data_IF_732849302924
#
_entry.id   IF_732849302924
#
_cell.length_a   1.000
_cell.length_b   1.000
_cell.length_c   1.000
_cell.angle_alpha   90.00
_cell.angle_beta   90.00
_cell.angle_gamma   90.00
#
_symmetry.space_group_name_H-M   'P 1'
#
loop_
_entity.id
_entity.type
_entity.pdbx_description
1 polymer ?
#
# COMPACT_ATOMS: atom_id res chain seq x y z
N UNK A 1 1.52 48.87 4.91
CA UNK A 1 1.99 47.39 5.22
C UNK A 1 2.14 46.77 4.64
N UNK A 2 3.33 45.93 3.96
CA UNK A 2 3.16 44.91 3.37
C UNK A 2 3.08 43.33 4.21
N UNK A 3 1.97 42.33 4.02
CA UNK A 3 2.00 41.56 4.34
C UNK A 3 3.08 40.53 3.62
N UNK A 4 4.32 40.12 4.26
CA UNK A 4 4.93 38.76 3.91
C UNK A 4 4.16 37.96 4.30
N UNK A 5 3.32 37.09 3.00
CA UNK A 5 2.63 35.54 4.12
C UNK A 5 4.08 34.35 3.12
N UNK A 6 4.68 34.02 3.34
CA UNK A 6 4.51 32.95 4.20
C UNK A 6 5.04 31.45 3.52
N UNK A 7 6.50 31.68 3.34
CA UNK A 7 6.73 30.15 2.61
C UNK A 7 6.34 28.81 2.90
N UNK A 8 5.81 28.57 2.91
CA UNK A 8 5.33 27.15 2.40
C UNK A 8 6.29 25.79 2.55
N UNK A 9 6.40 25.28 4.05
CA UNK A 9 7.42 24.23 4.54
C UNK A 9 7.06 23.30 3.31
N UNK A 10 7.99 22.92 2.67
CA UNK A 10 8.57 21.90 1.87
C UNK A 10 7.56 20.71 2.06
N UNK A 11 7.03 21.10 0.98
CA UNK A 11 6.01 19.53 0.42
C UNK A 11 7.48 18.60 -0.62
N UNK A 12 7.00 17.31 0.46
CA UNK A 12 7.96 16.02 0.39
C UNK A 12 7.78 16.02 -1.16
N UNK A 13 9.05 16.07 -1.79
CA UNK A 13 9.15 15.61 -3.56
C UNK A 13 8.37 14.36 -3.41
N UNK A 14 7.32 14.70 -4.87
CA UNK A 14 6.33 12.99 -4.70
C UNK A 14 7.36 12.18 -5.76
N UNK A 15 7.32 10.56 -5.48
CA UNK A 15 7.71 9.78 -5.18
C UNK A 15 8.63 9.39 -6.41
N UNK A 16 7.80 10.27 -8.00
CA UNK A 16 8.01 10.37 -9.13
C UNK A 16 9.65 11.14 -8.99
N UNK A 17 9.40 12.09 -8.76
CA UNK A 17 10.77 12.94 -8.59
C UNK A 17 11.27 12.44 -7.85
N UNK A 18 11.39 11.36 -6.88
CA UNK A 18 12.58 10.52 -5.46
C UNK A 18 13.00 9.75 -7.25
N UNK A 19 12.66 8.98 -7.37
CA UNK A 19 12.76 8.00 -8.04
C UNK A 19 13.82 8.45 -9.56
N UNK A 20 13.08 9.64 -9.81
CA UNK A 20 14.14 10.37 -11.11
C UNK A 20 15.61 10.49 -10.44
N UNK A 21 15.33 11.23 -9.65
CA UNK A 21 16.90 11.80 -8.82
C UNK A 21 17.73 10.36 -8.05
N UNK A 22 16.85 9.13 -7.84
CA UNK A 22 17.48 7.99 -7.75
C UNK A 22 18.15 7.13 -8.61
N UNK A 23 17.49 7.28 -9.92
CA UNK A 23 18.28 6.93 -11.38
C UNK A 23 19.19 7.68 -11.66
N UNK A 24 18.87 9.03 -11.65
CA UNK A 24 20.53 10.30 -11.89
C UNK A 24 21.64 9.69 -11.45
N UNK A 25 21.51 9.64 -9.99
CA UNK A 25 22.59 9.57 -8.70
C UNK A 25 22.65 7.77 -9.33
N UNK A 26 22.47 7.06 -10.16
CA UNK A 26 23.04 5.71 -10.28
C UNK A 26 22.68 4.71 -9.13
N UNK A 27 21.67 5.10 -8.10
CA UNK A 27 22.22 4.79 -6.27
C UNK A 27 21.07 3.43 -6.78
N UNK A 28 19.94 3.21 -7.53
CA UNK A 28 18.61 1.59 -7.82
C UNK A 28 19.13 1.89 -9.63
N UNK A 29 18.02 0.66 -9.85
CA UNK A 29 17.63 0.15 -10.84
C UNK A 29 19.45 -0.68 -11.69
N UNK A 30 20.18 -0.72 -10.90
CA UNK A 30 20.96 -1.78 -11.31
C UNK A 30 21.05 -2.85 -11.98
N UNK A 31 20.02 -3.35 -11.31
CA UNK A 31 19.72 -4.96 -11.71
C UNK A 31 18.18 -4.97 -12.52
N UNK A 32 18.34 -4.22 -13.74
CA UNK A 32 17.32 -4.02 -14.83
C UNK A 32 16.55 -5.54 -15.67
N UNK A 33 17.71 -6.27 -15.98
CA UNK A 33 17.91 -7.78 -16.72
C UNK A 33 17.11 -8.74 -15.91
N UNK A 34 15.97 -9.13 -16.38
CA UNK A 34 15.36 -10.21 -15.36
C UNK A 34 15.92 -11.71 -15.91
N UNK A 35 16.34 -11.97 -16.76
CA UNK A 35 17.93 -12.86 -17.58
C UNK A 35 18.64 -13.11 -16.43
N UNK A 36 19.10 -12.06 -15.52
CA UNK A 36 20.49 -12.20 -14.78
C UNK A 36 19.98 -12.40 -13.63
N UNK A 37 21.55 -13.17 -13.18
CA UNK A 37 21.23 -13.96 -11.71
C UNK A 37 21.26 -13.09 -10.85
N UNK A 38 21.62 -12.16 -10.74
CA UNK A 38 21.33 -11.06 -9.64
C UNK A 38 20.20 -10.18 -9.32
N UNK A 39 19.39 -10.33 -10.79
CA UNK A 39 17.85 -9.40 -10.57
C UNK A 39 16.90 -11.15 -10.31
N UNK A 40 17.31 -12.20 -10.50
CA UNK A 40 17.08 -13.64 -9.70
C UNK A 40 17.00 -13.45 -8.51
N UNK A 41 17.64 -13.31 -7.93
CA UNK A 41 18.50 -13.21 -6.43
C UNK A 41 17.66 -12.23 -5.71
N UNK A 42 17.49 -11.09 -6.53
CA UNK A 42 16.89 -10.09 -5.44
C UNK A 42 15.54 -10.06 -5.70
N UNK A 43 14.89 -10.81 -6.77
CA UNK A 43 13.54 -10.93 -6.73
C UNK A 43 12.78 -12.05 -5.96
N UNK A 44 14.25 -13.48 -5.55
CA UNK A 44 13.70 -13.86 -4.52
C UNK A 44 13.97 -13.62 -3.25
N UNK A 45 15.13 -12.78 -3.13
CA UNK A 45 14.97 -12.03 -1.43
C UNK A 45 13.55 -10.79 -1.17
N UNK A 46 13.39 -10.43 -2.31
CA UNK A 46 12.30 -9.03 -2.08
C UNK A 46 10.67 -9.73 -1.70
N UNK A 47 10.23 -10.42 -1.61
CA UNK A 47 8.98 -11.29 -1.40
C UNK A 47 9.53 -11.18 0.48
N UNK A 48 10.21 -11.59 0.80
CA UNK A 48 10.50 -12.34 2.40
C UNK A 48 10.61 -10.60 2.70
N UNK A 49 11.22 -9.95 2.43
CA UNK A 49 11.57 -8.25 2.69
C UNK A 49 10.63 -7.47 2.65
N UNK A 50 9.74 -8.06 1.70
CA UNK A 50 8.70 -6.26 1.26
C UNK A 50 7.34 -6.80 2.50
N UNK A 51 7.42 -8.26 2.66
CA UNK A 51 6.46 -8.90 3.91
C UNK A 51 6.86 -8.61 5.67
N UNK A 52 8.26 -8.07 5.22
CA UNK A 52 8.62 -8.32 7.37
C UNK A 52 8.01 -6.31 7.22
N UNK A 53 8.68 -5.79 5.91
CA UNK A 53 8.80 -4.21 6.22
C UNK A 53 7.24 -3.92 6.38
N UNK A 54 6.39 -4.28 5.37
CA UNK A 54 5.01 -4.00 5.86
C UNK A 54 4.58 -4.73 7.18
N UNK A 55 4.82 -5.82 7.59
CA UNK A 55 3.94 -6.84 8.75
C UNK A 55 4.73 -5.67 10.09
N UNK A 56 5.89 -5.12 9.75
CA UNK A 56 6.21 -3.89 10.99
C UNK A 56 5.39 -2.62 11.05
N UNK A 57 5.54 -2.78 9.65
CA UNK A 57 4.59 -1.33 9.83
C UNK A 57 3.24 -1.35 10.33
N UNK A 58 2.38 -2.33 10.18
CA UNK A 58 1.59 -2.76 10.35
C UNK A 58 1.52 -3.26 11.90
N UNK A 59 2.64 -3.62 12.81
CA UNK A 59 2.27 -3.85 14.05
C UNK A 59 2.74 -2.66 14.75
N UNK A 60 3.40 -1.37 14.42
CA UNK A 60 3.84 -0.23 14.63
C UNK A 60 2.49 0.61 15.03
N UNK A 61 1.84 0.68 13.71
CA UNK A 61 0.90 0.86 14.03
C UNK A 61 -0.73 0.57 14.92
N UNK A 62 -1.11 -0.49 14.74
CA UNK A 62 -2.03 -1.59 14.96
C UNK A 62 -1.70 -2.99 16.23
N UNK A 63 -0.89 -2.59 16.48
CA UNK A 63 -0.26 -3.89 17.85
C UNK A 63 -0.81 -4.38 18.62
N UNK A 64 -2.21 -4.08 18.98
CA UNK A 64 -2.94 -4.12 19.63
C UNK A 64 -4.27 -5.11 18.87
N UNK A 65 -4.38 -5.17 17.56
CA UNK A 65 -5.54 -6.38 16.77
C UNK A 65 -5.02 -7.18 16.51
N UNK A 66 -6.04 -8.34 16.36
CA UNK A 66 -6.22 -9.20 16.69
C UNK A 66 -4.60 -9.93 15.44
N UNK A 67 -4.60 -11.35 15.49
CA UNK A 67 -3.52 -11.73 14.14
C UNK A 67 -4.62 -11.95 12.97
N UNK A 68 -5.97 -11.86 12.74
CA UNK A 68 -6.38 -12.70 11.63
C UNK A 68 -6.44 -10.92 10.83
N UNK A 69 -6.80 -10.09 12.29
CA UNK A 69 -6.97 -8.34 11.66
C UNK A 69 -5.59 -8.02 10.88
N UNK A 70 -4.56 -8.19 11.57
CA UNK A 70 -3.21 -7.95 11.11
C UNK A 70 -2.89 -8.30 9.55
N UNK A 71 -2.75 -9.84 9.78
CA UNK A 71 -2.94 -10.48 7.92
C UNK A 71 -3.66 -9.97 6.90
N UNK A 72 -5.32 -9.98 7.22
CA UNK A 72 -6.18 -9.58 6.29
C UNK A 72 -5.62 -7.90 5.80
N UNK A 73 -4.87 -6.95 6.55
CA UNK A 73 -4.73 -5.85 6.47
C UNK A 73 -3.53 -5.95 5.60
N UNK A 74 -2.49 -6.67 5.78
CA UNK A 74 -1.25 -6.82 4.96
C UNK A 74 -1.50 -7.42 3.81
N UNK A 75 -2.68 -8.11 3.33
CA UNK A 75 -3.08 -8.46 1.84
C UNK A 75 -3.34 -7.25 1.37
N UNK A 76 -4.39 -6.98 1.99
CA UNK A 76 -4.71 -5.37 0.97
C UNK A 76 -3.85 -4.73 1.11
N UNK A 77 -2.55 -4.36 1.73
CA UNK A 77 -1.12 -3.29 1.78
C UNK A 77 -0.47 -3.88 0.49
N UNK A 78 -0.32 -5.65 0.52
CA UNK A 78 0.47 -5.83 -0.69
C UNK A 78 -0.09 -5.82 -2.07
N UNK A 79 -1.47 -6.18 -2.37
CA UNK A 79 -2.34 -5.83 -3.14
C UNK A 79 -2.59 -4.62 -3.93
N UNK A 80 -1.98 -3.50 -3.03
CA UNK A 80 -1.52 -2.11 -3.81
C UNK A 80 -0.34 -2.10 -4.74
N UNK A 81 0.83 -2.58 -5.09
CA UNK A 81 1.88 -3.04 -5.39
C UNK A 81 1.87 -2.01 -7.13
N UNK A 82 0.45 -3.03 -7.34
CA UNK A 82 0.35 -2.80 -9.12
C UNK A 82 -0.29 -1.48 -9.58
N UNK A 83 -0.73 -0.76 -8.00
CA UNK A 83 -1.30 0.93 -8.12
C UNK A 83 0.03 1.64 -8.14
N UNK A 84 1.10 1.47 -7.02
CA UNK A 84 2.07 2.23 -7.00
C UNK A 84 3.03 2.07 -8.04
N UNK A 85 3.51 0.56 -8.58
CA UNK A 85 4.17 0.00 -9.61
C UNK A 85 3.77 1.03 -11.41
N UNK A 86 2.35 1.04 -11.51
CA UNK A 86 1.40 1.98 -12.62
C UNK A 86 1.77 3.19 -12.43
N UNK A 87 1.89 4.00 -11.44
CA UNK A 87 2.23 5.72 -10.55
C UNK A 87 3.53 5.92 -10.97
N UNK A 88 4.14 4.82 -10.60
CA UNK A 88 5.54 5.23 -11.03
C UNK A 88 6.63 4.80 -12.38
N UNK A 89 5.50 4.22 -12.92
CA UNK A 89 5.35 4.12 -14.60
C UNK A 89 7.04 2.82 -14.86
N UNK A 90 6.74 2.06 -13.60
CA UNK A 90 7.68 0.76 -13.66
C UNK A 90 7.37 -0.32 -13.82
N UNK A 91 7.64 -1.42 -14.49
CA UNK A 91 6.84 -2.95 -14.52
C UNK A 91 6.74 -3.68 -13.09
N UNK A 92 5.65 -4.54 -13.26
CA UNK A 92 5.17 -4.70 -11.87
C UNK A 92 5.95 -6.01 -11.51
N UNK A 93 6.66 -6.65 -12.46
CA UNK A 93 8.14 -7.60 -12.39
C UNK A 93 9.15 -6.96 -11.61
N UNK A 94 9.49 -5.65 -11.93
CA UNK A 94 10.72 -5.04 -11.42
C UNK A 94 10.65 -4.24 -10.61
N UNK A 95 9.02 -3.78 -10.46
CA UNK A 95 9.07 -3.08 -8.87
C UNK A 95 9.50 -3.72 -7.81
N UNK A 96 9.61 -5.40 -7.53
CA UNK A 96 9.80 -5.77 -6.24
C UNK A 96 11.19 -5.86 -5.86
N UNK A 97 11.82 -5.92 -7.31
CA UNK A 97 13.74 -5.89 -7.19
C UNK A 97 14.02 -4.48 -7.06
N UNK A 98 13.37 -3.08 -7.54
CA UNK A 98 13.85 -1.74 -7.48
C UNK A 98 13.68 -1.73 -6.06
N UNK A 99 12.23 -1.44 -5.42
CA UNK A 99 12.22 -1.12 -3.73
C UNK A 99 13.32 -2.37 -2.65
N UNK A 100 13.33 -3.36 -3.49
CA UNK A 100 14.46 -4.10 -2.48
C UNK A 100 15.91 -3.93 -2.79
N UNK A 101 16.06 -2.81 -3.74
CA UNK A 101 17.93 -2.29 -4.08
C UNK A 101 17.52 -1.17 -3.20
N UNK A 102 16.52 -0.48 -2.85
CA UNK A 102 16.58 0.88 -2.37
C UNK A 102 16.49 0.42 -1.13
N UNK A 103 16.13 -0.76 -0.54
CA UNK A 103 16.42 -0.87 1.05
C UNK A 103 17.49 -1.40 1.37
N UNK A 104 18.27 -1.89 0.04
CA UNK A 104 19.89 -2.27 0.57
C UNK A 104 20.61 -1.83 0.09
N UNK A 105 20.81 -0.37 -0.18
CA UNK A 105 21.29 0.73 -0.87
C UNK A 105 21.61 1.69 0.16
N UNK A 106 21.06 2.15 1.25
CA UNK A 106 20.69 2.65 2.45
C UNK A 106 20.70 4.59 1.77
N UNK A 107 20.66 5.34 2.89
CA UNK A 107 20.55 6.47 2.09
C UNK A 107 19.56 7.00 2.22
N UNK A 108 19.57 7.68 0.82
CA UNK A 108 18.49 8.44 0.06
C UNK A 108 17.73 7.30 -0.18
N UNK A 109 18.25 6.16 -0.83
CA UNK A 109 17.08 4.85 -1.74
C UNK A 109 16.58 3.81 -0.62
N UNK A 110 17.03 3.84 0.66
CA UNK A 110 16.28 3.14 2.33
C UNK A 110 15.24 4.27 1.99
N UNK A 111 15.26 5.45 2.50
CA UNK A 111 14.35 6.38 2.65
C UNK A 111 13.17 6.19 1.41
N UNK A 112 13.23 6.30 0.37
CA UNK A 112 12.41 5.98 -0.71
C UNK A 112 11.80 4.83 -0.58
N UNK A 113 11.95 4.01 -0.28
CA UNK A 113 11.82 2.91 -0.41
C UNK A 113 10.79 2.50 1.20
N UNK A 114 10.99 2.98 2.08
CA UNK A 114 10.15 3.45 3.13
C UNK A 114 9.23 4.10 2.93
N UNK A 115 9.42 5.35 2.01
CA UNK A 115 7.89 6.21 1.21
C UNK A 115 6.92 5.40 0.55
N UNK A 116 7.62 4.41 -0.12
CA UNK A 116 7.04 3.47 -1.01
C UNK A 116 6.04 2.43 -0.14
N UNK A 117 7.06 2.17 1.04
CA UNK A 117 5.83 1.11 2.10
C UNK A 117 4.56 1.77 2.41
N UNK A 118 4.95 3.13 3.30
CA UNK A 118 4.48 3.97 3.78
C UNK A 118 2.59 4.58 2.77
N UNK A 119 3.09 4.82 1.29
CA UNK A 119 1.91 4.86 0.28
C UNK A 119 1.05 3.65 0.30
N UNK A 120 1.83 2.59 0.21
CA UNK A 120 1.45 1.43 0.44
C UNK A 120 0.24 0.87 1.33
N UNK A 121 0.99 1.04 2.59
CA UNK A 121 0.10 0.90 3.55
C UNK A 121 -1.19 2.08 3.68
N UNK A 122 -0.82 3.37 3.39
CA UNK A 122 -1.76 3.99 3.15
C UNK A 122 -3.23 3.72 2.04
N UNK A 123 -2.92 3.50 1.16
CA UNK A 123 -3.72 2.89 0.26
C UNK A 123 -4.40 1.80 0.62
N UNK A 124 -3.68 0.53 1.22
CA UNK A 124 -4.15 -0.90 1.26
C UNK A 124 -4.92 -0.69 2.44
N UNK A 125 -4.70 0.44 3.73
CA UNK A 125 -5.97 0.88 4.54
C UNK A 125 -6.85 1.39 4.04
N UNK A 126 -6.68 2.35 3.14
CA UNK A 126 -8.04 3.02 2.74
C UNK A 126 -8.68 1.71 2.31
N UNK A 127 -8.20 0.58 1.37
CA UNK A 127 -9.32 -0.02 0.44
C UNK A 127 -9.81 -1.03 2.11
N UNK A 128 -8.64 -1.46 2.93
CA UNK A 128 -9.18 -2.44 3.69
C UNK A 128 -10.28 -2.13 4.59
N UNK A 129 -10.63 -0.54 5.13
CA UNK A 129 -11.37 0.09 5.87
C UNK A 129 -13.01 0.55 4.93
N UNK A 130 -12.69 0.09 3.69
CA UNK A 130 -13.80 0.45 3.12
C UNK A 130 -14.69 -0.72 2.67
N UNK A 131 -13.77 -1.76 2.77
CA UNK A 131 -14.40 -2.76 2.63
C UNK A 131 -15.08 -3.69 3.60
N UNK A 132 -14.72 -3.01 4.54
CA UNK A 132 -15.05 -3.74 6.07
C UNK A 132 -16.26 -2.67 6.49
N UNK A 133 -16.54 -1.18 5.99
CA UNK A 133 -17.58 -0.53 6.23
C UNK A 133 -18.37 -1.05 5.09
N UNK A 134 -18.45 -1.35 4.12
CA UNK A 134 -19.10 -1.91 2.81
C UNK A 134 -20.31 -3.60 3.52
N UNK A 135 -19.37 -4.34 3.85
CA UNK A 135 -19.59 -5.33 4.32
C UNK A 135 -20.78 -5.45 5.58
N UNK A 136 -20.38 -5.05 6.22
CA UNK A 136 -21.29 -4.64 7.64
C UNK A 136 -22.39 -3.82 7.15
N UNK A 137 -22.20 -2.48 6.13
CA UNK A 137 -23.51 -2.00 5.07
C UNK A 137 -24.58 -3.18 4.66
N UNK A 138 -23.51 -3.86 3.94
CA UNK A 138 -24.65 -5.67 3.48
C UNK A 138 -25.31 -6.45 4.52
N UNK A 139 -24.24 -6.40 5.32
CA UNK A 139 -25.27 -7.39 6.74
C UNK A 139 -26.19 -6.64 7.12
N UNK A 140 -26.24 -5.52 7.84
CA UNK A 140 -27.07 -4.64 8.39
C UNK A 140 -28.85 -4.97 7.22
N UNK A 141 -28.47 -4.37 5.98
CA UNK A 141 -29.41 -4.79 5.00
C UNK A 141 -30.50 -5.90 5.27
N UNK A 142 -29.59 -7.35 4.97
CA UNK A 142 -29.66 -8.42 4.66
C UNK A 142 -30.50 -8.88 6.21
N UNK A 143 -30.10 -8.33 7.44
CA UNK A 143 -30.50 -8.76 8.65
C UNK A 143 -32.24 -7.99 8.55
N UNK A 144 -32.11 -6.75 7.94
CA UNK A 144 -33.36 -5.65 7.62
C UNK A 144 -34.51 -5.99 6.65
N UNK A 145 -34.04 -6.94 5.13
CA UNK A 145 -34.90 -7.37 4.76
C UNK A 145 -34.95 -8.93 5.09
N UNK A 146 -34.50 -9.95 6.46
CA UNK A 146 -34.54 -10.84 6.89
C UNK A 146 -36.24 -10.44 7.70
N UNK A 147 -36.18 -9.00 8.76
CA UNK A 147 -37.29 -8.79 9.40
C UNK A 147 -38.35 -8.30 8.65
N UNK A 148 -38.17 -7.77 7.67
CA UNK A 148 -39.52 -7.66 6.85
C UNK A 148 -40.10 -8.59 6.20
N UNK A 149 -39.24 -9.69 5.67
CA UNK A 149 -39.46 -11.09 5.06
C UNK A 149 -40.37 -11.98 6.37
N UNK A 150 -40.08 -11.86 7.33
CA UNK A 150 -40.79 -12.50 8.73
C UNK A 150 -42.63 -11.71 9.17
N UNK A 151 -42.12 -10.14 8.97
CA UNK A 151 -43.47 -9.55 8.87
C UNK A 151 -44.45 -9.10 7.50
N UNK A 152 -44.15 -9.91 6.92
CA UNK A 152 -45.08 -10.14 5.74
C UNK A 152 -46.46 -10.75 6.60
N UNK A 153 -47.00 -9.87 7.30
CA UNK A 153 -48.47 -10.28 7.77
C UNK A 153 -49.00 -9.65 6.22
N UNK A 154 -50.31 -10.57 5.76
CA UNK A 154 -50.60 -10.36 4.03
C UNK A 154 -52.08 -9.13 4.19
N UNK A 155 -51.05 -8.14 3.87
CA UNK A 155 -52.55 -6.76 3.39
C UNK A 155 -53.29 -7.55 3.01
N UNK A 156 -54.28 -7.93 3.30
CA UNK A 156 -55.63 -8.57 2.68
C UNK A 156 -56.30 -7.67 2.87
N UNK A 157 -57.08 -7.11 1.71
CA UNK A 157 -58.54 -6.38 1.40
C UNK A 157 -59.16 -5.40 2.56
N UNK A 158 -59.44 -4.39 2.44
CA UNK A 158 -60.26 -4.12 2.57
C UNK A 158 -60.24 -2.05 2.33
#
# INVERSE_FOLDING_TARGET
>A
MKKTEGGDMTKAPSLHIQLLELETSGLVFRFQLPSSLAYKHLHFYSYGLMKERISKTILMTFGTASPNVLSRLREYIIATKSDIASDLEVDDSTFDVLVTECFLSGGKALKFGEDVVDLMFSIGLKKYVSDVKNKKARSYKNQYLEQMGNDAVPVSCF
#
